data_IF_996901946493
#
_entry.id   IF_996901946493
#
_cell.length_a   1.000
_cell.length_b   1.000
_cell.length_c   1.000
_cell.angle_alpha   90.00
_cell.angle_beta   90.00
_cell.angle_gamma   90.00
#
_symmetry.space_group_name_H-M   'P 1'
#
loop_
_entity.id
_entity.type
_entity.pdbx_description
1 polymer ?
#
# COMPACT_ATOMS: atom_id res chain seq x y z
N UNK A 1 -40.51 -40.57 18.70
CA UNK A 1 -40.83 -39.43 18.60
C UNK A 1 -38.72 -39.15 19.18
N UNK A 2 -38.67 -38.05 17.58
CA UNK A 2 -37.12 -38.38 17.44
C UNK A 2 -36.58 -36.88 18.09
N UNK A 3 -35.76 -36.37 18.76
CA UNK A 3 -34.89 -34.99 19.21
C UNK A 3 -34.04 -34.52 18.11
N UNK A 4 -34.30 -33.39 17.25
CA UNK A 4 -33.55 -33.00 16.19
C UNK A 4 -32.58 -31.60 17.74
N UNK A 5 -31.50 -31.69 17.59
CA UNK A 5 -30.59 -30.51 17.93
C UNK A 5 -30.63 -29.11 17.23
N UNK A 6 -30.67 -28.40 18.80
CA UNK A 6 -30.69 -27.06 18.34
C UNK A 6 -29.74 -26.48 17.76
N UNK A 7 -29.61 -25.67 16.48
CA UNK A 7 -28.59 -24.88 15.72
C UNK A 7 -27.41 -24.22 16.86
N UNK A 8 -26.34 -24.18 16.51
CA UNK A 8 -25.50 -23.14 17.18
C UNK A 8 -25.61 -21.72 17.23
N UNK A 9 -26.21 -20.62 18.08
CA UNK A 9 -25.98 -19.95 18.63
C UNK A 9 -25.06 -19.05 18.03
N UNK A 10 -24.55 -18.96 16.50
CA UNK A 10 -23.20 -17.93 16.43
C UNK A 10 -23.28 -16.55 16.65
N UNK A 11 -22.71 -15.88 17.89
CA UNK A 11 -22.66 -15.30 18.81
C UNK A 11 -21.59 -13.80 17.53
N UNK A 12 -22.21 -13.01 17.24
CA UNK A 12 -21.12 -12.00 16.49
C UNK A 12 -19.78 -11.83 16.69
N UNK A 13 -19.36 -12.39 15.91
CA UNK A 13 -17.94 -12.30 16.12
C UNK A 13 -17.09 -11.30 16.53
N UNK A 14 -16.12 -10.71 17.37
CA UNK A 14 -15.67 -9.76 17.50
C UNK A 14 -15.12 -8.89 16.13
N UNK A 15 -15.08 -9.29 15.28
CA UNK A 15 -14.40 -9.14 13.64
C UNK A 15 -15.76 -8.66 13.01
N UNK A 16 -16.35 -9.14 13.45
CA UNK A 16 -17.89 -8.47 12.67
C UNK A 16 -18.15 -7.16 12.99
N UNK A 17 -18.16 -7.16 14.76
CA UNK A 17 -18.09 -5.41 15.42
C UNK A 17 -17.21 -4.60 14.67
N UNK A 18 -15.98 -4.75 14.76
CA UNK A 18 -14.58 -3.90 14.55
C UNK A 18 -15.29 -3.66 12.42
N UNK A 19 -15.36 -4.38 11.73
CA UNK A 19 -16.01 -3.94 10.32
C UNK A 19 -16.57 -3.54 10.39
N UNK A 20 -17.77 -3.12 11.40
CA UNK A 20 -19.08 -2.35 11.02
C UNK A 20 -19.15 -0.87 11.44
N UNK A 21 -17.90 -0.95 12.61
CA UNK A 21 -17.53 -0.10 13.64
C UNK A 21 -16.96 1.09 12.54
N UNK A 22 -15.82 0.28 11.59
CA UNK A 22 -15.48 0.49 10.04
C UNK A 22 -15.99 1.37 9.36
N UNK A 23 -16.98 0.71 8.96
CA UNK A 23 -18.09 0.64 8.44
C UNK A 23 -18.96 2.66 8.46
N UNK A 24 -19.06 2.06 10.10
CA UNK A 24 -19.85 3.70 10.28
C UNK A 24 -18.95 4.61 10.00
N UNK A 25 -17.45 4.78 10.24
CA UNK A 25 -16.61 5.40 10.23
C UNK A 25 -16.32 5.69 8.72
N UNK A 26 -16.47 5.21 7.82
CA UNK A 26 -16.28 5.66 6.31
C UNK A 26 -17.54 6.25 6.17
N UNK A 27 -19.00 5.95 6.18
CA UNK A 27 -19.82 6.40 6.22
C UNK A 27 -20.35 7.66 6.72
N UNK A 28 -19.99 8.19 8.09
CA UNK A 28 -19.90 8.99 8.53
C UNK A 28 -19.16 10.47 7.87
N UNK A 29 -18.24 9.89 7.11
CA UNK A 29 -17.18 10.77 6.86
C UNK A 29 -17.83 10.79 5.14
N UNK A 30 -18.13 10.04 4.65
CA UNK A 30 -18.65 10.13 3.66
C UNK A 30 -19.82 11.30 3.55
N UNK A 31 -21.02 10.70 4.48
CA UNK A 31 -21.80 11.71 4.96
C UNK A 31 -21.22 13.68 5.33
N UNK A 32 -19.75 13.56 5.97
CA UNK A 32 -19.79 15.07 6.47
C UNK A 32 -18.94 15.50 5.07
N UNK A 33 -19.08 14.67 4.11
CA UNK A 33 -18.16 15.63 2.58
C UNK A 33 -19.52 15.62 1.73
N UNK A 34 -20.54 15.19 1.90
CA UNK A 34 -21.93 15.37 1.40
C UNK A 34 -22.72 16.68 1.96
N UNK A 35 -22.33 16.63 3.13
CA UNK A 35 -23.04 17.72 3.98
C UNK A 35 -22.50 19.32 4.15
N UNK A 36 -20.46 18.94 3.87
CA UNK A 36 -20.45 20.83 3.26
C UNK A 36 -20.37 20.89 1.98
N UNK A 37 -21.02 20.31 1.22
CA UNK A 37 -21.45 20.90 -0.22
C UNK A 37 -22.60 20.92 -0.22
N UNK A 38 -23.52 20.78 0.68
CA UNK A 38 -25.20 21.47 0.31
C UNK A 38 -25.68 22.48 1.19
N UNK A 39 -24.73 23.41 1.66
CA UNK A 39 -24.92 24.66 2.47
C UNK A 39 -24.39 25.81 1.26
N UNK A 40 -23.49 25.50 0.75
CA UNK A 40 -22.45 27.00 -0.05
C UNK A 40 -23.13 26.94 -1.75
N UNK A 41 -23.58 25.55 -2.41
CA UNK A 41 -24.31 24.95 -3.39
C UNK A 41 -25.82 25.74 -3.97
N UNK A 42 -26.01 27.10 -3.41
CA UNK A 42 -26.97 28.37 -3.84
C UNK A 42 -26.42 29.15 -4.35
N UNK A 43 -25.60 29.09 -5.50
CA UNK A 43 -26.00 29.83 -6.64
C UNK A 43 -24.55 29.68 -7.40
N UNK A 44 -24.74 30.04 -8.58
CA UNK A 44 -23.75 29.53 -9.34
C UNK A 44 -23.47 28.39 -9.74
N UNK A 45 -24.07 27.72 -10.92
CA UNK A 45 -23.26 28.24 -12.27
C UNK A 45 -22.71 27.18 -12.98
N UNK A 46 -22.71 26.30 -13.88
CA UNK A 46 -21.83 24.86 -13.88
C UNK A 46 -20.85 25.76 -14.81
N UNK A 47 -19.45 25.19 -14.97
CA UNK A 47 -18.26 25.58 -15.26
C UNK A 47 -17.41 24.71 -15.40
N UNK A 48 -17.13 23.72 -16.62
CA UNK A 48 -16.59 22.80 -16.77
C UNK A 48 -14.96 22.60 -16.33
N UNK A 49 -14.41 21.33 -15.98
CA UNK A 49 -13.39 20.92 -16.44
C UNK A 49 -11.88 21.80 -16.80
N UNK A 50 -11.56 21.90 -15.42
CA UNK A 50 -9.80 22.09 -15.61
C UNK A 50 -9.17 22.04 -14.44
N UNK A 51 -8.21 21.00 -13.91
CA UNK A 51 -7.11 21.42 -13.14
C UNK A 51 -5.80 20.57 -13.78
N UNK A 52 -5.64 20.55 -14.76
CA UNK A 52 -4.18 20.02 -15.05
C UNK A 52 -3.48 20.81 -14.41
N UNK A 53 -2.26 20.36 -13.48
CA UNK A 53 -0.81 20.87 -13.15
C UNK A 53 -0.91 21.45 -11.83
N UNK A 54 0.67 21.13 -11.13
CA UNK A 54 1.77 21.54 -10.34
C UNK A 54 1.28 21.28 -9.08
N UNK A 55 2.33 20.22 -8.65
CA UNK A 55 3.88 20.86 -8.83
C UNK A 55 4.49 19.36 -9.15
N UNK A 56 5.76 19.33 -9.53
CA UNK A 56 6.86 18.24 -9.93
C UNK A 56 8.30 18.90 -9.41
N UNK A 57 8.38 18.25 -8.27
CA UNK A 57 10.00 18.48 -7.54
C UNK A 57 9.92 17.25 -6.35
N UNK A 58 10.45 16.06 -7.31
CA UNK A 58 10.86 15.15 -6.23
C UNK A 58 11.72 14.16 -7.60
N UNK A 59 12.60 14.53 -8.65
CA UNK A 59 13.19 13.78 -9.06
C UNK A 59 14.38 13.64 -9.04
N UNK A 60 15.02 12.64 -8.44
CA UNK A 60 16.35 11.80 -9.36
C UNK A 60 16.64 10.81 -7.97
N UNK A 61 16.48 9.59 -8.12
CA UNK A 61 17.81 8.54 -8.71
C UNK A 61 16.90 7.40 -9.64
N UNK A 62 17.43 7.09 -10.78
CA UNK A 62 17.72 6.18 -11.61
C UNK A 62 16.91 4.79 -11.94
N UNK A 63 16.37 4.13 -12.95
CA UNK A 63 16.48 4.86 -14.52
C UNK A 63 15.48 4.18 -15.14
N UNK A 64 15.33 4.61 -16.15
CA UNK A 64 14.21 3.70 -17.50
C UNK A 64 13.27 4.75 -18.32
N UNK A 65 13.52 5.53 -19.10
CA UNK A 65 12.48 5.72 -20.04
C UNK A 65 11.30 6.16 -20.18
N UNK A 66 10.61 7.27 -20.47
CA UNK A 66 10.17 7.47 -21.70
C UNK A 66 9.64 9.18 -21.83
N UNK A 67 10.06 9.61 -22.90
CA UNK A 67 9.85 10.98 -22.78
C UNK A 67 8.52 11.32 -23.88
N UNK A 68 7.79 12.30 -23.14
CA UNK A 68 7.07 13.25 -24.49
C UNK A 68 6.29 14.21 -23.28
N UNK A 69 6.71 15.61 -24.12
CA UNK A 69 5.99 16.77 -24.14
C UNK A 69 6.25 17.63 -22.48
N UNK A 70 6.86 18.01 -22.46
CA UNK A 70 6.74 19.83 -22.35
C UNK A 70 5.78 20.76 -22.88
N UNK A 71 4.87 20.78 -21.05
CA UNK A 71 3.86 21.95 -20.86
C UNK A 71 4.57 22.56 -19.69
N UNK A 72 4.97 23.81 -20.40
CA UNK A 72 5.13 25.17 -20.28
C UNK A 72 3.22 25.50 -18.96
N UNK A 73 3.37 25.55 -18.04
CA UNK A 73 2.12 26.11 -17.25
C UNK A 73 2.53 26.87 -16.11
N UNK A 74 2.46 27.81 -16.50
CA UNK A 74 1.52 28.90 -16.00
C UNK A 74 1.38 29.66 -14.49
N UNK A 75 2.23 30.29 -14.05
CA UNK A 75 1.78 31.35 -13.04
C UNK A 75 0.21 31.40 -12.32
N UNK A 76 -0.99 30.96 -12.60
CA UNK A 76 -1.93 31.42 -12.23
C UNK A 76 -2.69 30.31 -11.32
N UNK A 77 -1.76 29.54 -10.90
CA UNK A 77 -2.17 28.93 -9.70
C UNK A 77 -1.59 29.19 -8.23
N UNK A 78 -1.66 30.53 -7.91
CA UNK A 78 -0.84 31.50 -6.92
C UNK A 78 -1.72 32.13 -6.56
N UNK A 79 -3.20 32.11 -7.04
CA UNK A 79 -3.93 33.75 -6.81
C UNK A 79 -5.11 33.39 -5.80
N UNK A 80 -5.59 31.81 -5.14
CA UNK A 80 -6.37 32.02 -4.53
C UNK A 80 -5.76 30.61 -3.39
N UNK A 81 -5.98 30.93 -1.99
CA UNK A 81 -5.31 29.93 -1.33
C UNK A 81 -6.00 28.78 -1.24
N UNK A 82 -7.55 29.18 -0.78
CA UNK A 82 -9.28 28.12 -1.18
C UNK A 82 -8.45 26.76 -2.19
N UNK A 83 -8.80 27.00 -3.38
CA UNK A 83 -8.59 26.51 -4.17
C UNK A 83 -7.32 25.34 -4.47
N UNK A 84 -6.35 26.32 -3.46
CA UNK A 84 -5.06 25.54 -3.58
C UNK A 84 -5.09 24.17 -2.28
N UNK A 85 -6.10 24.54 -1.14
CA UNK A 85 -6.85 23.66 -0.34
C UNK A 85 -7.16 22.52 -0.64
N UNK A 86 -8.14 22.73 -1.57
CA UNK A 86 -9.07 21.57 -2.17
C UNK A 86 -8.11 20.64 -2.56
N UNK A 87 -7.38 21.75 -4.03
CA UNK A 87 -6.24 20.78 -4.73
C UNK A 87 -5.59 19.51 -4.02
N UNK A 88 -4.77 19.98 -2.61
CA UNK A 88 -3.78 19.25 -2.06
C UNK A 88 -4.65 18.48 -1.25
N UNK A 89 -6.13 18.61 -0.16
CA UNK A 89 -6.98 17.70 0.15
C UNK A 89 -7.32 16.43 -0.93
N UNK A 90 -7.56 16.86 -2.36
CA UNK A 90 -8.06 15.67 -3.04
C UNK A 90 -6.46 14.94 -3.74
N UNK A 91 -5.38 15.45 -3.23
CA UNK A 91 -4.01 15.08 -3.61
C UNK A 91 -3.67 14.13 -2.70
N UNK A 92 -3.81 14.30 -1.33
CA UNK A 92 -4.16 13.51 -0.30
C UNK A 92 -4.95 12.34 0.12
N UNK A 93 -6.22 12.70 -0.63
CA UNK A 93 -7.22 11.31 -0.69
C UNK A 93 -6.51 10.07 -1.81
N UNK A 94 -5.88 10.84 -2.88
CA UNK A 94 -5.41 9.85 -3.99
C UNK A 94 -3.85 8.94 -3.51
N UNK A 95 -3.22 9.88 -2.09
CA UNK A 95 -2.23 9.13 -1.83
C UNK A 95 -2.20 8.37 -0.85
N UNK A 96 -3.23 8.43 -0.40
CA UNK A 96 -3.79 7.60 0.72
C UNK A 96 -4.29 6.43 0.38
N UNK A 97 -5.40 6.60 -0.81
CA UNK A 97 -5.72 5.61 -1.46
C UNK A 97 -4.14 4.50 -2.26
N UNK A 98 -2.97 5.24 -2.90
CA UNK A 98 -2.30 4.59 -2.93
C UNK A 98 -1.63 3.86 -2.00
N UNK A 99 -1.19 4.17 -0.90
CA UNK A 99 -0.56 3.61 0.09
C UNK A 99 -1.14 2.83 0.58
N UNK A 100 -2.51 3.06 1.44
CA UNK A 100 -3.03 1.27 1.16
C UNK A 100 -3.24 0.43 0.68
N UNK A 101 -3.43 0.78 -1.01
CA UNK A 101 -3.01 -0.42 -1.78
C UNK A 101 -1.63 -1.08 -1.83
N UNK A 102 -0.72 -0.03 -1.75
CA UNK A 102 0.63 -1.02 -1.84
C UNK A 102 1.21 -1.55 -0.56
N UNK A 103 0.35 -0.67 0.51
CA UNK A 103 0.64 -1.70 1.80
C UNK A 103 -0.02 -3.39 2.09
N UNK A 104 -1.18 -3.23 1.43
CA UNK A 104 -1.97 -4.35 0.77
C UNK A 104 -1.44 -5.28 0.18
N UNK A 105 -0.64 -4.83 -1.30
CA UNK A 105 -0.10 -5.51 -2.13
C UNK A 105 1.04 -6.29 -1.60
N UNK A 106 1.91 -5.65 -0.60
CA UNK A 106 3.04 -6.11 0.15
C UNK A 106 2.82 -7.53 1.30
N UNK A 107 1.61 -7.29 1.98
CA UNK A 107 1.14 -8.46 2.49
C UNK A 107 0.40 -9.51 1.83
N UNK A 108 -0.31 -9.40 0.59
CA UNK A 108 -0.78 -10.26 0.09
C UNK A 108 0.42 -11.00 -0.84
N UNK A 109 1.69 -10.33 -1.58
CA UNK A 109 2.89 -11.18 -2.08
C UNK A 109 3.99 -11.68 -0.31
N UNK A 110 3.88 -11.30 1.13
CA UNK A 110 4.11 -11.71 1.87
C UNK A 110 3.35 -13.24 2.23
N UNK A 111 2.20 -13.40 2.27
CA UNK A 111 1.31 -14.22 2.05
C UNK A 111 1.19 -15.05 1.77
N UNK A 112 1.49 -15.06 0.34
CA UNK A 112 2.04 -16.27 -1.21
C UNK A 112 3.41 -16.27 -1.08
N UNK A 113 4.09 -15.72 -0.86
CA UNK A 113 5.87 -16.27 0.07
C UNK A 113 5.59 -17.16 0.95
N UNK A 114 4.94 -17.00 2.01
CA UNK A 114 4.74 -18.24 3.25
C UNK A 114 3.85 -19.34 2.76
N UNK A 115 2.76 -19.40 1.66
CA UNK A 115 2.65 -20.15 1.31
C UNK A 115 3.15 -20.59 0.32
N UNK A 116 4.02 -20.52 -0.30
CA UNK A 116 4.90 -21.37 -0.90
C UNK A 116 6.31 -21.75 -0.20
N UNK A 117 6.62 -21.33 0.43
CA UNK A 117 7.17 -22.34 1.93
C UNK A 117 7.03 -23.03 2.53
N UNK A 118 5.60 -23.13 3.19
CA UNK A 118 4.82 -24.06 3.58
C UNK A 118 4.67 -25.51 2.34
N UNK A 119 3.82 -24.76 1.21
CA UNK A 119 4.50 -26.10 0.25
C UNK A 119 5.81 -26.75 0.07
N UNK A 120 7.16 -25.74 -0.23
CA UNK A 120 8.15 -26.51 -0.21
C UNK A 120 9.03 -27.54 0.61
N UNK A 121 8.04 -26.64 1.85
CA UNK A 121 8.60 -27.66 3.45
C UNK A 121 7.57 -29.19 3.13
N UNK A 122 6.40 -28.51 2.71
CA UNK A 122 5.34 -30.42 2.74
C UNK A 122 6.23 -31.08 1.43
N UNK A 123 7.13 -30.90 0.68
CA UNK A 123 7.01 -31.44 -0.43
C UNK A 123 8.34 -32.48 -0.53
N UNK A 124 9.38 -31.56 0.98
CA UNK A 124 10.43 -32.04 1.19
C UNK A 124 10.04 -33.11 2.13
N UNK A 125 9.34 -32.64 2.95
CA UNK A 125 8.68 -34.09 4.14
C UNK A 125 8.35 -35.49 3.54
N UNK A 126 7.35 -35.23 2.13
CA UNK A 126 7.05 -36.14 1.42
C UNK A 126 7.51 -37.03 0.29
N UNK A 127 8.96 -36.64 0.39
CA UNK A 127 10.22 -37.35 -0.29
C UNK A 127 10.59 -36.44 -1.63
N UNK A 128 9.69 -36.19 -1.71
CA UNK A 128 9.97 -35.07 -3.12
C UNK A 128 11.53 -34.66 -3.06
N UNK A 129 12.41 -34.88 -4.12
CA UNK A 129 13.78 -34.34 -4.48
C UNK A 129 13.75 -32.73 -4.64
N UNK A 130 14.64 -32.15 -3.46
CA UNK A 130 15.06 -31.05 -3.65
C UNK A 130 15.43 -30.82 -5.38
N UNK A 131 15.34 -31.49 -5.96
CA UNK A 131 16.54 -31.53 -7.33
C UNK A 131 15.17 -31.45 -8.49
N UNK A 132 13.89 -31.62 -7.54
CA UNK A 132 12.70 -31.94 -9.27
C UNK A 132 12.53 -30.42 -9.36
N UNK A 133 12.57 -30.35 -11.02
CA UNK A 133 11.46 -28.86 -11.44
C UNK A 133 10.79 -28.33 -10.92
N UNK A 134 9.64 -28.76 -10.33
CA UNK A 134 8.74 -28.37 -9.42
C UNK A 134 8.98 -27.59 -8.57
N UNK A 135 10.19 -28.39 -7.81
CA UNK A 135 10.28 -27.30 -6.82
C UNK A 135 11.53 -26.43 -6.87
N UNK A 136 12.13 -26.53 -8.50
CA UNK A 136 12.77 -24.97 -8.45
C UNK A 136 12.06 -24.11 -8.74
N UNK A 137 11.20 -24.44 -9.78
CA UNK A 137 9.59 -23.45 -9.85
C UNK A 137 9.17 -22.94 -8.89
N UNK A 138 8.98 -23.19 -7.78
CA UNK A 138 8.24 -23.15 -6.62
C UNK A 138 9.04 -22.10 -5.95
N UNK A 139 10.43 -21.92 -6.19
CA UNK A 139 11.61 -21.36 -5.64
C UNK A 139 11.74 -20.28 -6.05
N UNK A 140 11.28 -20.20 -7.35
CA UNK A 140 11.45 -19.28 -8.26
C UNK A 140 10.08 -18.55 -7.99
N UNK A 141 9.05 -19.02 -8.00
CA UNK A 141 7.94 -17.83 -7.44
C UNK A 141 7.99 -17.37 -6.13
N UNK A 142 8.54 -18.09 -5.38
CA UNK A 142 8.67 -17.66 -3.99
C UNK A 142 9.63 -16.38 -4.21
N UNK A 143 10.60 -16.53 -4.37
CA UNK A 143 11.87 -15.31 -5.15
C UNK A 143 10.97 -13.92 -5.75
N UNK A 144 9.95 -14.51 -6.50
CA UNK A 144 9.63 -13.82 -7.05
C UNK A 144 8.25 -12.81 -6.33
N UNK A 145 7.71 -13.61 -5.30
CA UNK A 145 6.89 -12.70 -4.47
C UNK A 145 7.58 -11.93 -3.45
N UNK A 146 8.62 -12.68 -2.91
CA UNK A 146 9.12 -11.87 -2.43
C UNK A 146 9.65 -10.21 -2.57
N UNK A 147 10.82 -10.26 -3.90
CA UNK A 147 10.94 -9.19 -4.59
C UNK A 147 9.75 -8.32 -5.03
N UNK A 148 8.54 -8.98 -5.14
CA UNK A 148 7.16 -7.74 -5.45
C UNK A 148 6.79 -7.70 -4.05
N UNK A 149 6.76 -7.91 -3.09
CA UNK A 149 6.88 -7.42 -1.90
C UNK A 149 7.66 -6.70 -1.69
N UNK A 150 8.97 -6.76 -1.66
CA UNK A 150 9.61 -5.68 -1.31
C UNK A 150 9.60 -4.71 -2.02
N UNK A 151 9.69 -4.56 -3.15
CA UNK A 151 8.98 -3.19 -4.35
C UNK A 151 7.78 -2.85 -3.50
N UNK A 152 6.63 -3.21 -3.51
CA UNK A 152 5.49 -2.75 -3.00
C UNK A 152 5.56 -2.10 -1.35
N UNK A 153 6.49 -2.30 -0.76
CA UNK A 153 7.18 -1.46 0.48
C UNK A 153 7.69 -0.38 0.31
N UNK A 154 8.85 -0.36 -0.74
CA UNK A 154 9.39 0.87 -0.93
C UNK A 154 8.33 1.82 -1.81
N UNK A 155 7.52 1.15 -2.60
CA UNK A 155 6.50 2.30 -3.11
C UNK A 155 5.56 3.26 -2.02
N UNK A 156 5.60 2.06 -1.33
CA UNK A 156 4.36 2.43 0.35
C UNK A 156 5.60 3.66 0.95
N UNK A 157 6.66 3.45 0.97
CA UNK A 157 7.57 4.15 1.62
C UNK A 157 7.69 5.86 1.52
N UNK A 158 7.78 5.58 -0.04
CA UNK A 158 7.79 7.12 -1.33
C UNK A 158 6.43 7.36 -1.15
N UNK A 159 5.22 6.89 -1.26
CA UNK A 159 3.62 7.48 -1.09
C UNK A 159 3.48 8.47 0.20
N UNK A 160 4.21 7.61 1.29
CA UNK A 160 4.03 8.00 2.92
C UNK A 160 5.03 9.59 2.87
N UNK A 161 6.07 9.43 2.69
CA UNK A 161 6.93 10.56 2.38
C UNK A 161 6.18 11.46 1.65
N UNK A 162 5.65 11.54 0.64
CA UNK A 162 4.79 12.27 -0.50
C UNK A 162 3.33 12.40 0.84
N UNK A 163 2.55 11.71 1.20
CA UNK A 163 1.65 12.17 2.11
C UNK A 163 1.95 13.23 3.14
N UNK A 164 3.22 12.88 3.79
CA UNK A 164 4.19 14.56 4.95
C UNK A 164 4.52 14.79 3.95
N UNK A 165 4.56 15.48 3.41
CA UNK A 165 4.66 16.60 2.31
C UNK A 165 3.82 17.50 1.97
N UNK A 166 2.18 16.64 1.67
CA UNK A 166 1.03 17.17 1.00
C UNK A 166 0.72 17.89 2.38
N UNK A 167 0.54 16.85 3.72
CA UNK A 167 0.46 17.39 4.83
C UNK A 167 1.18 18.73 5.64
N UNK A 168 2.39 18.90 5.23
CA UNK A 168 2.78 19.79 5.42
C UNK A 168 2.36 21.00 4.91
N UNK A 169 2.00 21.46 3.37
CA UNK A 169 1.50 22.41 2.71
C UNK A 169 0.17 22.48 3.05
N UNK A 170 -0.73 21.27 3.26
CA UNK A 170 -1.69 21.84 3.90
C UNK A 170 -1.42 22.84 4.90
N UNK A 171 -0.69 22.64 6.46
CA UNK A 171 -0.61 22.88 7.56
C UNK A 171 0.01 24.30 7.17
N UNK A 172 0.80 24.66 6.22
CA UNK A 172 1.38 26.10 5.63
C UNK A 172 0.23 27.51 5.16
N UNK A 173 -1.03 26.60 4.50
CA UNK A 173 -1.75 27.09 4.14
C UNK A 173 -2.89 27.63 5.16
N UNK A 174 -3.18 26.39 6.28
CA UNK A 174 -4.11 27.40 7.18
C UNK A 174 -4.01 28.57 7.73
N UNK A 175 -3.03 29.17 7.22
CA UNK A 175 -2.57 30.42 7.95
C UNK A 175 -2.96 31.39 7.01
N UNK A 176 -3.15 30.97 5.80
CA UNK A 176 -3.40 31.86 4.71
C UNK A 176 -5.29 32.16 4.16
N UNK A 177 -5.96 30.49 4.56
CA UNK A 177 -7.22 30.89 4.70
C UNK A 177 -8.15 31.47 5.43
N UNK A 178 -9.57 31.67 5.13
CA UNK A 178 -10.30 32.16 5.94
C UNK A 178 -10.41 30.97 7.00
N UNK A 179 -11.02 31.90 8.61
CA UNK A 179 -11.19 30.72 9.07
C UNK A 179 -12.05 29.46 9.80
N UNK A 180 -12.91 29.54 8.79
CA UNK A 180 -13.69 28.69 8.12
C UNK A 180 -13.28 27.35 7.53
N UNK A 181 -12.58 27.79 6.90
CA UNK A 181 -11.61 26.76 5.95
C UNK A 181 -10.47 26.15 6.65
N UNK A 182 -9.87 27.11 7.60
CA UNK A 182 -8.90 26.67 8.36
C UNK A 182 -9.26 25.92 9.31
N UNK A 183 -10.38 25.85 9.83
CA UNK A 183 -11.18 25.07 10.91
C UNK A 183 -11.28 23.22 10.16
N UNK A 184 -11.31 23.54 8.86
CA UNK A 184 -11.80 22.30 7.99
C UNK A 184 -10.57 21.39 7.90
N UNK A 185 -9.75 22.47 7.08
CA UNK A 185 -8.10 22.22 6.84
C UNK A 185 -7.35 21.10 8.15
N UNK A 186 -7.29 21.58 8.96
CA UNK A 186 -6.77 21.56 10.41
C UNK A 186 -7.60 19.77 10.71
N UNK A 187 -8.54 20.20 10.73
CA UNK A 187 -9.23 18.57 11.20
C UNK A 187 -8.70 17.64 9.88
N UNK A 188 -8.72 17.85 8.95
CA UNK A 188 -8.01 17.08 7.69
C UNK A 188 -7.02 16.62 8.08
N UNK A 189 -5.86 17.64 8.87
CA UNK A 189 -4.41 17.47 9.16
C UNK A 189 -4.03 16.59 9.86
N UNK A 190 -5.34 17.13 11.49
CA UNK A 190 -4.65 15.76 12.61
C UNK A 190 -5.44 14.43 12.10
N UNK A 191 -6.76 14.26 11.61
CA UNK A 191 -6.79 13.08 11.16
C UNK A 191 -6.13 12.88 10.41
N UNK A 192 -5.44 12.99 9.30
CA UNK A 192 -4.56 12.59 8.09
C UNK A 192 -3.14 12.06 8.71
N UNK A 193 -2.67 12.75 10.07
CA UNK A 193 -1.24 12.34 10.61
C UNK A 193 -1.99 11.41 11.42
N UNK A 194 -2.66 11.01 11.80
CA UNK A 194 -3.48 9.88 12.81
C UNK A 194 -3.46 8.43 11.39
N UNK A 195 -3.72 8.94 10.36
CA UNK A 195 -4.10 7.54 9.30
C UNK A 195 -2.16 7.76 8.93
N UNK A 196 -1.04 8.41 8.55
CA UNK A 196 0.28 8.12 8.47
C UNK A 196 0.78 7.51 9.27
N UNK A 197 0.42 7.76 10.83
CA UNK A 197 1.07 7.03 11.55
C UNK A 197 0.75 5.92 11.87
N UNK A 198 -0.26 5.57 11.63
CA UNK A 198 -1.21 4.26 11.34
C UNK A 198 -0.47 2.95 10.50
N UNK A 199 -0.21 3.66 8.92
CA UNK A 199 -0.02 3.24 7.71
C UNK A 199 1.45 3.34 8.31
N UNK A 200 2.39 4.23 8.90
CA UNK A 200 4.20 3.61 9.13
C UNK A 200 4.09 2.95 9.96
N UNK A 201 3.59 2.87 11.11
CA UNK A 201 3.54 1.46 11.41
C UNK A 201 3.56 -0.17 11.44
N UNK A 202 2.46 0.19 10.32
CA UNK A 202 1.89 -1.05 9.36
C UNK A 202 2.99 -1.34 8.67
N UNK A 203 3.67 -0.42 7.52
CA UNK A 203 4.78 -0.77 6.64
C UNK A 203 6.09 -1.13 7.80
N UNK A 204 6.38 -0.27 8.73
CA UNK A 204 7.43 -1.19 9.64
C UNK A 204 7.41 -2.27 9.98
N UNK A 205 6.37 -2.65 10.37
CA UNK A 205 5.97 -4.11 10.73
C UNK A 205 6.40 -5.25 9.49
N UNK A 206 5.85 -4.72 8.45
CA UNK A 206 6.07 -5.63 6.97
C UNK A 206 7.38 -5.86 6.32
N UNK A 207 8.44 -4.59 6.68
CA UNK A 207 9.30 -4.47 6.58
C UNK A 207 10.38 -5.21 6.81
N UNK A 208 9.78 -4.99 8.37
CA UNK A 208 10.47 -6.50 10.02
C UNK A 208 10.32 -7.60 9.15
N UNK A 209 9.27 -8.10 8.72
CA UNK A 209 8.89 -9.20 8.54
C UNK A 209 9.65 -9.29 7.05
N UNK A 210 9.58 -8.79 6.13
CA UNK A 210 10.16 -8.63 4.55
C UNK A 210 11.76 -8.86 5.03
N UNK A 211 12.99 -8.92 6.08
CA UNK A 211 13.96 -9.37 6.27
C UNK A 211 14.04 -10.36 7.30
N UNK A 212 13.44 -10.85 7.48
CA UNK A 212 12.81 -12.26 8.51
C UNK A 212 12.60 -13.45 6.89
N UNK A 213 11.92 -12.77 6.21
CA UNK A 213 11.60 -13.75 5.01
C UNK A 213 12.56 -13.71 3.78
N UNK A 214 13.39 -12.45 3.52
CA UNK A 214 14.65 -12.64 3.23
C UNK A 214 15.68 -14.09 3.76
N UNK A 215 16.12 -13.57 4.86
CA UNK A 215 16.94 -14.41 5.60
C UNK A 215 16.62 -16.15 5.46
N UNK A 216 15.10 -16.41 5.41
CA UNK A 216 14.70 -18.00 4.89
C UNK A 216 15.13 -18.45 4.04
N UNK A 217 14.32 -17.40 2.77
CA UNK A 217 14.74 -17.80 1.34
C UNK A 217 16.57 -17.61 0.79
N UNK A 218 17.41 -17.23 1.61
CA UNK A 218 19.15 -16.89 1.62
C UNK A 218 19.33 -18.71 1.65
N UNK A 219 18.59 -18.78 2.69
CA UNK A 219 19.00 -20.33 3.75
C UNK A 219 18.57 -21.18 2.53
N UNK A 220 17.17 -20.91 2.08
CA UNK A 220 16.62 -22.02 1.15
C UNK A 220 17.21 -22.37 0.07
N UNK A 221 17.89 -21.15 -0.77
CA UNK A 221 18.94 -21.20 -1.65
C UNK A 221 19.85 -21.87 -1.60
N UNK A 222 20.67 -21.64 -0.79
CA UNK A 222 22.12 -22.20 -0.64
C UNK A 222 21.38 -24.02 -0.17
N UNK A 223 20.78 -24.16 0.60
CA UNK A 223 20.68 -25.05 1.25
C UNK A 223 19.99 -26.09 -0.41
N UNK A 224 19.51 -25.72 -0.78
CA UNK A 224 18.89 -26.19 -2.31
C UNK A 224 19.89 -26.20 -3.70
N UNK A 225 20.93 -25.36 -3.46
CA UNK A 225 22.23 -25.13 -3.95
C UNK A 225 23.33 -26.52 -3.55
N UNK A 226 23.49 -26.61 -2.56
CA UNK A 226 24.65 -27.89 -1.71
C UNK A 226 23.87 -28.93 -2.10
N UNK A 227 22.64 -29.36 -2.15
CA UNK A 227 21.70 -30.15 -2.85
C UNK A 227 22.03 -30.53 -3.90
N UNK A 228 21.42 -29.64 -4.91
CA UNK A 228 22.25 -29.93 -6.29
C UNK A 228 23.60 -30.52 -6.50
N UNK A 229 24.49 -29.69 -5.65
CA UNK A 229 25.92 -30.14 -6.00
C UNK A 229 26.29 -31.39 -5.70
N UNK A 230 25.94 -31.80 -4.54
CA UNK A 230 26.15 -33.19 -4.13
C UNK A 230 25.34 -34.22 -4.73
N UNK A 231 24.51 -33.82 -5.49
CA UNK A 231 23.50 -35.03 -6.90
C UNK A 231 24.37 -35.31 -7.95
N UNK A 232 25.68 -34.14 -8.16
CA UNK A 232 25.58 -33.99 -9.72
C UNK A 232 26.89 -35.32 -9.45
N UNK A 233 26.42 -35.98 -10.92
CA UNK A 233 27.25 -37.11 -10.89
C UNK A 233 28.76 -36.84 -10.95
N UNK A 234 29.89 -37.54 -10.60
CA UNK A 234 30.95 -37.57 -10.83
C UNK A 234 31.57 -37.53 -12.04
N UNK A 235 31.97 -36.46 -12.99
CA UNK A 235 32.54 -36.66 -13.86
C UNK A 235 34.05 -37.34 -14.02
N UNK A 236 33.68 -38.87 -14.05
CA UNK A 236 35.23 -39.58 -14.09
C UNK A 236 35.75 -38.93 -15.71
N UNK A 237 36.99 -37.94 -14.73
CA UNK A 237 37.71 -37.71 -16.55
C UNK A 237 39.26 -38.69 -16.23
N UNK A 238 38.13 -39.36 -17.78
CA UNK A 238 39.02 -40.86 -17.95
C UNK A 238 39.90 -40.09 -18.42
N UNK A 239 41.50 -40.32 -18.32
CA UNK A 239 42.61 -39.97 -19.06
C UNK A 239 42.76 -41.05 -20.11
#
# INVERSE_FOLDING_TARGET
MQNLPSPPQCGPSRLAFKFYAWIVVLCTFALVSLGGVSGALKEQGGVKMAAEVAVEEVQRTEDEEAATDDKTITDDAVTNPDSMAQALTQRLQELYTDTFRFVAESKAESESFKEGLHQYMDNLKSGLSAADPAQFRLLGGMSLSWLEGEKSRKDARTTLDKLGLVLGQLEGLTQEVGAVVASGVKQVIDQGRLVVASLVSSLEREEKQGVEDEQIQKKIQASALSAAESSAPAVQEEV
#
